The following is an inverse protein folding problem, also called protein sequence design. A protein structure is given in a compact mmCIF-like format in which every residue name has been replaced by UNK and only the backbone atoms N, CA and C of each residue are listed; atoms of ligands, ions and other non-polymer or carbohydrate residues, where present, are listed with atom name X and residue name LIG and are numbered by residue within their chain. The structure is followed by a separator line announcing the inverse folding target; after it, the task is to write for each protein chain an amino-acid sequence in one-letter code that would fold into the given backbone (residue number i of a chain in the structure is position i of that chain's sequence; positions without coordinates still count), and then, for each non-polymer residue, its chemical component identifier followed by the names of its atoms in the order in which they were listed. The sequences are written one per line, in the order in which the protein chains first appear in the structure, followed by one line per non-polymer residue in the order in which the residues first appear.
data_IF_248282592441
#
_entry.id   IF_248282592441
#
_cell.length_a   1.000
_cell.length_b   1.000
_cell.length_c   1.000
_cell.angle_alpha   90.00
_cell.angle_beta   90.00
_cell.angle_gamma   90.00
#
_symmetry.space_group_name_H-M   'P 1'
#
loop_
_entity.id
_entity.type
_entity.pdbx_description
1 polymer ?
#
# COMPACT_ATOMS: atom_id res chain seq x y z
N UNK A 1 0.16 -4.83 21.24
CA UNK A 1 1.76 -4.44 22.57
C UNK A 1 2.39 -5.43 23.57
N UNK A 2 2.21 -6.31 23.30
CA UNK A 2 2.69 -7.37 24.00
C UNK A 2 4.18 -7.15 24.39
N UNK A 3 4.74 -7.06 22.58
CA UNK A 3 6.41 -6.28 22.59
C UNK A 3 6.97 -5.54 22.39
N UNK A 4 5.78 -4.60 23.46
CA UNK A 4 6.67 -3.29 23.44
C UNK A 4 7.22 -2.86 24.34
N UNK A 5 8.20 -2.32 24.75
CA UNK A 5 8.92 -2.46 25.95
C UNK A 5 8.38 -1.57 27.09
N UNK A 6 7.21 -1.02 26.55
CA UNK A 6 6.60 -0.22 27.65
C UNK A 6 5.48 -0.58 28.05
N UNK A 7 5.00 -2.07 27.88
CA UNK A 7 4.06 -2.66 27.92
C UNK A 7 3.71 -2.85 29.67
N UNK A 8 4.62 -3.37 30.52
CA UNK A 8 4.23 -3.14 31.87
C UNK A 8 3.54 -2.01 32.75
N UNK A 9 4.30 -0.64 31.87
CA UNK A 9 3.66 0.14 32.41
C UNK A 9 2.20 0.74 31.69
N UNK A 10 1.91 0.13 30.39
CA UNK A 10 0.92 0.32 29.33
C UNK A 10 -0.57 -0.38 30.32
N UNK A 11 -0.35 -1.26 30.77
CA UNK A 11 -1.71 -2.25 31.49
C UNK A 11 -1.73 -2.07 32.71
N UNK A 12 -0.88 -1.37 33.35
CA UNK A 12 -0.38 -0.78 35.06
C UNK A 12 -1.91 0.12 35.05
N UNK A 13 -2.73 -0.46 36.10
CA UNK A 13 -3.91 0.50 36.62
C UNK A 13 -5.58 0.35 35.41
N UNK A 14 -4.86 -0.28 34.10
CA UNK A 14 -6.21 -0.50 33.38
C UNK A 14 -7.51 -1.64 33.46
N UNK A 15 -7.90 -1.93 33.09
CA UNK A 15 -9.04 -2.89 33.37
C UNK A 15 -9.51 -3.66 32.32
N UNK A 16 -9.72 -4.77 32.70
CA UNK A 16 -9.93 -5.98 32.13
C UNK A 16 -11.02 -7.17 32.33
N UNK A 17 -11.57 -7.43 31.10
CA UNK A 17 -12.31 -8.50 31.68
C UNK A 17 -11.78 -10.31 31.89
N UNK A 18 -12.01 -10.98 32.26
CA UNK A 18 -11.55 -12.44 32.72
C UNK A 18 -13.08 -13.26 32.98
N UNK A 19 -12.50 -14.37 32.49
CA UNK A 19 -13.99 -15.74 32.59
C UNK A 19 -13.57 -16.06 33.68
N UNK A 20 -14.68 -16.73 34.56
CA UNK A 20 -14.35 -17.34 35.57
C UNK A 20 -14.85 -18.28 35.22
N UNK A 21 -14.31 -19.80 35.34
CA UNK A 21 -14.87 -21.02 34.91
C UNK A 21 -15.98 -21.29 36.54
N UNK A 22 -16.21 -21.02 36.81
CA UNK A 22 -16.84 -21.25 37.97
C UNK A 22 -18.21 -21.30 38.66
N UNK A 23 -19.21 -21.18 37.15
CA UNK A 23 -20.74 -21.57 37.39
C UNK A 23 -21.25 -23.14 37.24
N UNK A 24 -21.65 -23.17 38.17
CA UNK A 24 -22.36 -24.54 38.20
C UNK A 24 -23.77 -24.85 37.10
N UNK A 25 -23.92 -23.91 36.35
CA UNK A 25 -24.83 -24.14 35.03
C UNK A 25 -24.32 -23.88 33.78
N UNK A 26 -22.61 -24.11 33.87
CA UNK A 26 -22.08 -24.16 32.81
C UNK A 26 -22.10 -22.61 31.50
N UNK A 27 -22.67 -21.90 32.01
CA UNK A 27 -22.62 -20.28 31.50
C UNK A 27 -20.99 -19.80 31.99
N UNK A 28 -20.41 -19.28 31.00
CA UNK A 28 -18.95 -18.67 31.50
C UNK A 28 -19.45 -16.88 32.05
N UNK A 29 -19.74 -17.19 32.97
CA UNK A 29 -19.45 -15.58 33.83
C UNK A 29 -18.37 -14.61 33.53
N UNK A 30 -18.37 -13.66 33.46
CA UNK A 30 -17.22 -12.71 33.44
C UNK A 30 -17.26 -11.90 34.55
N UNK A 31 -15.75 -11.26 35.06
CA UNK A 31 -15.89 -10.44 36.06
C UNK A 31 -14.95 -9.42 35.23
N UNK A 32 -15.13 -7.62 35.76
CA UNK A 32 -14.50 -6.80 35.32
C UNK A 32 -13.46 -6.53 36.59
N UNK A 33 -12.16 -6.51 35.91
CA UNK A 33 -11.24 -6.55 37.38
C UNK A 33 -10.54 -5.24 36.78
N UNK A 34 -9.31 -4.46 37.57
CA UNK A 34 -8.57 -4.00 37.23
C UNK A 34 -7.49 -4.81 37.81
N UNK A 35 -6.40 -4.24 36.53
CA UNK A 35 -5.06 -4.59 36.46
C UNK A 35 -4.01 -3.59 37.61
N UNK A 36 -3.28 -4.35 38.59
CA UNK A 36 -2.52 -3.81 39.59
C UNK A 36 -0.64 -3.56 38.76
N UNK A 37 -0.44 -4.35 38.52
CA UNK A 37 0.66 -4.76 37.69
C UNK A 37 0.91 -6.15 36.77
N UNK A 38 2.09 -5.98 36.08
CA UNK A 38 2.25 -7.07 35.43
C UNK A 38 3.38 -8.29 36.91
N UNK A 39 2.98 -9.39 36.30
CA UNK A 39 4.00 -10.34 37.14
C UNK A 39 4.39 -11.57 36.46
N UNK A 40 5.00 -12.36 37.12
CA UNK A 40 5.15 -13.70 36.55
C UNK A 40 4.66 -14.92 36.97
N UNK A 41 4.01 -15.69 36.33
CA UNK A 41 3.34 -17.30 36.50
C UNK A 41 4.55 -18.07 36.56
N UNK A 42 3.80 -19.22 37.73
CA UNK A 42 4.51 -20.23 37.94
C UNK A 42 4.76 -21.15 36.72
N UNK A 43 3.99 -21.40 35.28
CA UNK A 43 3.67 -22.38 34.54
C UNK A 43 3.64 -21.32 33.22
N UNK A 44 5.13 -21.55 32.45
CA UNK A 44 4.90 -20.80 31.43
C UNK A 44 3.71 -21.00 30.46
N UNK A 45 2.80 -20.35 29.54
CA UNK A 45 2.35 -20.78 29.00
C UNK A 45 2.18 -19.90 27.41
N UNK A 46 1.82 -20.59 26.10
CA UNK A 46 1.90 -20.12 24.84
C UNK A 46 0.67 -19.02 24.76
N UNK A 47 1.45 -17.38 24.30
CA UNK A 47 0.87 -16.55 24.12
C UNK A 47 1.17 -15.54 22.89
N UNK A 48 0.58 -14.89 22.15
CA UNK A 48 0.68 -14.52 20.81
C UNK A 48 2.12 -14.92 20.26
N UNK A 49 2.11 -16.06 20.32
CA UNK A 49 3.27 -16.75 19.69
C UNK A 49 4.71 -17.39 19.93
N UNK A 50 4.44 -16.61 21.63
CA UNK A 50 5.76 -17.11 22.34
C UNK A 50 5.31 -18.03 23.91
N UNK A 51 6.07 -18.84 24.41
CA UNK A 51 5.88 -19.33 25.28
C UNK A 51 6.19 -18.24 26.67
N UNK A 52 5.84 -17.76 27.28
CA UNK A 52 5.66 -16.98 28.24
C UNK A 52 5.18 -17.30 29.70
N UNK A 53 5.92 -16.50 30.67
CA UNK A 53 5.55 -16.42 32.02
C UNK A 53 4.63 -15.32 32.66
N UNK A 54 5.04 -14.38 31.84
CA UNK A 54 4.15 -12.77 31.94
C UNK A 54 2.74 -13.09 32.09
N UNK A 55 2.47 -12.52 33.60
CA UNK A 55 0.84 -12.18 33.34
C UNK A 55 0.31 -11.40 34.65
N UNK A 56 -0.60 -10.84 35.00
CA UNK A 56 -1.09 -9.94 35.20
C UNK A 56 -1.46 -9.83 36.85
N UNK A 57 -1.65 -9.21 37.97
CA UNK A 57 -2.21 -8.86 39.30
C UNK A 57 -3.64 -8.68 38.51
N UNK A 58 -4.67 -9.02 39.02
CA UNK A 58 -6.08 -8.60 38.64
C UNK A 58 -6.51 -8.15 40.32
N UNK A 59 -7.39 -6.97 40.43
CA UNK A 59 -7.77 -6.62 41.92
C UNK A 59 -9.32 -6.45 41.27
N UNK A 60 -10.21 -7.03 42.15
CA UNK A 60 -11.81 -7.20 42.13
C UNK A 60 -11.67 -7.01 44.14
N UNK A 61 -12.16 -5.48 44.32
CA UNK A 61 -12.25 -4.84 45.67
C UNK A 61 -11.26 -5.47 46.14
N UNK A 62 -11.30 -6.29 47.38
CA UNK A 62 -10.14 -6.70 48.30
C UNK A 62 -9.05 -7.51 47.82
N UNK A 63 -9.46 -8.40 46.85
CA UNK A 63 -9.11 -9.50 46.50
C UNK A 63 -8.37 -8.96 45.40
N UNK A 64 -7.32 -9.85 45.58
CA UNK A 64 -6.16 -10.11 44.49
C UNK A 64 -5.65 -11.23 43.70
N UNK A 65 -5.75 -11.15 42.64
CA UNK A 65 -5.46 -12.60 42.12
C UNK A 65 -4.86 -12.39 40.26
N UNK A 66 -3.57 -13.28 40.95
CA UNK A 66 -3.02 -13.51 39.14
C UNK A 66 -3.64 -14.40 38.30
N UNK A 67 -3.50 -14.26 37.16
CA UNK A 67 -4.22 -14.43 36.33
C UNK A 67 -2.63 -14.43 34.65
N UNK A 68 -3.12 -15.10 33.56
CA UNK A 68 -2.52 -15.54 32.62
C UNK A 68 -3.15 -14.55 31.25
N UNK A 69 -2.49 -14.10 30.63
CA UNK A 69 -3.30 -13.00 29.78
C UNK A 69 -4.33 -13.84 28.70
N UNK A 70 -4.02 -15.06 28.69
CA UNK A 70 -4.94 -16.17 27.80
C UNK A 70 -5.97 -16.19 28.36
N UNK A 71 -6.17 -15.93 29.84
CA UNK A 71 -7.38 -16.15 30.40
C UNK A 71 -8.29 -14.53 29.71
N UNK A 72 -7.89 -13.43 29.78
CA UNK A 72 -8.45 -12.82 29.34
C UNK A 72 -9.11 -12.17 28.11
N UNK A 73 -10.40 -11.65 28.50
CA UNK A 73 -11.52 -11.87 27.11
C UNK A 73 -11.23 -10.72 26.50
N UNK A 74 -11.70 -10.56 24.81
CA UNK A 74 -11.50 -9.68 24.00
C UNK A 74 -12.27 -9.11 23.69
N UNK A 75 -14.07 -9.03 24.34
CA UNK A 75 -14.81 -9.09 24.16
C UNK A 75 -15.16 -7.37 25.08
N UNK A 76 -16.15 -6.98 24.75
CA UNK A 76 -16.67 -5.32 24.96
C UNK A 76 -17.28 -5.56 26.01
N UNK A 77 -16.54 -4.83 27.47
CA UNK A 77 -17.83 -5.07 28.91
C UNK A 77 -19.35 -4.66 28.24
N UNK A 78 -19.86 -5.59 29.22
CA UNK A 78 -21.10 -5.62 28.86
C UNK A 78 -21.41 -4.71 30.35
N UNK A 79 -22.89 -3.84 30.64
CA UNK A 79 -23.15 -3.09 31.59
C UNK A 79 -24.20 -4.31 32.79
N UNK A 80 -23.96 -5.08 32.84
CA UNK A 80 -24.29 -6.38 33.71
C UNK A 80 -22.68 -6.71 34.56
N UNK A 81 -22.24 -6.85 33.78
CA UNK A 81 -20.69 -6.65 34.64
C UNK A 81 -19.97 -5.44 35.44
N UNK A 82 -20.47 -4.62 34.91
CA UNK A 82 -19.89 -3.18 35.05
C UNK A 82 -20.83 -3.19 36.37
N UNK A 83 -22.24 -3.16 36.47
CA UNK A 83 -23.37 -3.27 37.43
C UNK A 83 -22.37 -4.07 38.98
N UNK A 84 -22.49 -5.15 38.40
CA UNK A 84 -21.65 -6.00 39.48
C UNK A 84 -20.67 -5.42 39.96
N UNK A 85 -19.81 -5.41 39.06
CA UNK A 85 -18.33 -4.76 39.96
C UNK A 85 -18.43 -3.48 40.89
N UNK A 86 -19.57 -2.35 40.44
CA UNK A 86 -19.71 -1.59 41.00
C UNK A 86 -20.60 -1.44 42.06
N UNK A 87 -21.27 -2.03 42.10
CA UNK A 87 -22.22 -2.47 43.60
C UNK A 87 -21.19 -3.10 43.95
N UNK A 88 -20.20 -4.03 44.10
CA UNK A 88 -19.63 -4.97 45.14
C UNK A 88 -18.45 -3.59 45.43
N UNK A 89 -18.16 -2.63 44.39
CA UNK A 89 -17.14 -1.53 45.44
C UNK A 89 -17.82 -0.61 46.44
N UNK A 90 -19.22 -0.67 46.00
CA UNK A 90 -19.85 0.30 46.41
C UNK A 90 -20.09 -0.91 48.26
N UNK A 91 -20.50 -1.57 47.97
CA UNK A 91 -20.68 -2.44 49.53
C UNK A 91 -19.31 -2.37 50.28
N UNK A 92 -18.35 -2.11 49.60
CA UNK A 92 -16.91 -2.40 50.24
C UNK A 92 -16.51 -0.69 50.58
N UNK A 93 -17.43 -0.01 50.21
CA UNK A 93 -16.84 1.54 50.70
C UNK A 93 -15.37 1.81 49.81
N UNK A 94 -15.91 1.78 48.58
CA UNK A 94 -14.55 1.53 47.69
C UNK A 94 -14.95 2.50 46.74
N UNK A 95 -13.93 3.46 46.47
CA UNK A 95 -14.54 4.75 45.19
C UNK A 95 -14.27 4.10 43.84
N UNK A 96 -14.99 4.56 43.28
CA UNK A 96 -15.77 3.83 41.92
C UNK A 96 -15.20 5.07 41.10
N UNK A 97 -13.86 4.63 39.96
CA UNK A 97 -13.33 5.75 39.11
C UNK A 97 -14.45 6.81 38.78
N UNK A 98 -14.32 7.91 38.67
CA UNK A 98 -14.82 8.67 38.19
C UNK A 98 -14.73 8.93 36.58
N UNK A 99 -15.69 8.96 35.81
CA UNK A 99 -15.68 9.23 33.88
C UNK A 99 -14.38 10.22 33.62
N UNK A 100 -14.08 11.17 34.20
CA UNK A 100 -12.82 12.29 34.07
C UNK A 100 -11.28 11.31 34.34
N UNK A 101 -11.31 10.82 35.53
CA UNK A 101 -10.59 9.53 35.37
C UNK A 101 -9.74 8.16 34.73
N UNK A 102 -11.28 7.95 34.30
CA UNK A 102 -11.35 7.30 32.91
C UNK A 102 -10.43 7.50 31.86
N UNK A 103 -11.44 8.74 31.25
CA UNK A 103 -10.82 9.72 30.03
C UNK A 103 -9.44 9.95 30.19
N UNK A 104 -9.07 10.40 31.53
CA UNK A 104 -7.20 11.17 31.64
C UNK A 104 -6.19 9.50 31.28
N UNK A 105 -7.69 8.48 32.16
CA UNK A 105 -6.32 7.20 31.80
C UNK A 105 -6.24 7.04 30.39
N UNK A 106 -7.66 6.53 29.39
CA UNK A 106 -7.53 6.58 28.32
C UNK A 106 -6.48 7.40 27.43
N UNK A 107 -6.77 8.41 27.42
CA UNK A 107 -5.50 9.49 27.10
C UNK A 107 -4.26 8.83 27.15
N UNK A 108 -3.93 9.11 28.60
CA UNK A 108 -2.43 8.38 28.68
C UNK A 108 -1.89 6.97 28.32
N UNK A 109 -2.81 6.20 27.98
CA UNK A 109 -2.73 5.13 27.32
C UNK A 109 -2.37 5.06 25.56
N UNK A 110 -3.39 5.91 25.29
CA UNK A 110 -3.14 6.74 23.56
C UNK A 110 -2.10 7.07 23.48
N UNK A 111 -1.90 8.00 24.18
CA UNK A 111 -0.60 9.02 24.26
C UNK A 111 0.37 8.08 24.14
N UNK A 112 0.85 7.35 24.99
CA UNK A 112 1.98 6.46 25.40
C UNK A 112 2.66 5.45 24.59
N UNK A 113 1.95 5.30 23.02
CA UNK A 113 3.19 4.79 22.12
C UNK A 113 3.87 5.96 21.44
N UNK A 114 3.12 7.13 21.33
CA UNK A 114 3.46 8.25 20.70
C UNK A 114 4.44 8.91 20.85
N UNK A 115 4.62 8.96 22.05
CA UNK A 115 5.90 9.88 23.09
C UNK A 115 6.88 9.15 23.06
N UNK A 116 6.98 7.82 23.46
CA UNK A 116 7.51 6.38 23.60
C UNK A 116 9.02 6.81 22.36
N UNK A 117 9.93 7.12 22.71
CA UNK A 117 11.66 7.01 21.74
C UNK A 117 12.11 5.86 21.93
N UNK A 118 12.02 5.38 20.80
CA UNK A 118 12.85 3.68 21.04
C UNK A 118 14.08 3.88 20.78
N UNK A 119 14.75 2.82 21.25
CA UNK A 119 16.43 3.03 21.66
C UNK A 119 16.82 1.95 20.67
N UNK A 120 17.70 1.75 19.65
CA UNK A 120 18.05 0.27 18.88
C UNK A 120 18.33 -0.47 19.72
N UNK A 121 18.97 -0.74 21.10
CA UNK A 121 18.66 -1.86 21.80
C UNK A 121 16.97 -2.25 21.71
N UNK A 122 15.87 -1.76 21.91
CA UNK A 122 14.62 -1.80 22.21
C UNK A 122 14.05 -2.31 20.91
N UNK A 123 14.57 -1.62 19.70
CA UNK A 123 14.11 -2.35 18.43
C UNK A 123 14.79 -3.72 17.96
N UNK A 124 15.97 -4.00 18.40
CA UNK A 124 16.79 -4.87 18.05
C UNK A 124 16.09 -6.28 18.88
N UNK A 125 15.59 -5.78 20.22
CA UNK A 125 14.99 -7.32 21.39
C UNK A 125 13.05 -7.32 20.85
N UNK A 126 12.88 -6.08 20.10
CA UNK A 126 11.36 -6.65 19.64
C UNK A 126 11.39 -6.82 18.19
N UNK A 127 12.01 -7.12 17.46
CA UNK A 127 12.02 -7.39 16.40
C UNK A 127 12.95 -8.95 16.50
N UNK A 128 13.35 -9.08 17.09
CA UNK A 128 13.73 -10.41 17.90
C UNK A 128 13.20 -11.79 18.15
N UNK A 129 12.45 -10.77 19.12
CA UNK A 129 10.81 -11.36 19.58
C UNK A 129 9.51 -11.34 18.55
N UNK A 130 9.27 -10.73 17.88
CA UNK A 130 8.49 -10.66 16.55
C UNK A 130 8.92 -12.26 15.83
N UNK A 131 10.11 -11.86 15.79
CA UNK A 131 10.70 -13.16 14.44
C UNK A 131 10.20 -14.28 15.21
N UNK A 132 11.42 -14.59 16.68
CA UNK A 132 10.65 -15.98 17.25
C UNK A 132 9.30 -16.52 17.42
N UNK A 133 8.24 -15.39 17.84
CA UNK A 133 6.96 -15.68 18.04
C UNK A 133 6.35 -15.87 16.36
N UNK A 134 7.36 -15.89 15.40
CA UNK A 134 6.10 -16.33 14.15
C UNK A 134 5.31 -15.49 14.04
N UNK A 135 5.33 -14.07 14.19
CA UNK A 135 4.39 -13.14 13.57
C UNK A 135 4.80 -12.02 12.91
N UNK A 136 6.00 -11.99 12.84
CA UNK A 136 6.89 -11.10 11.69
C UNK A 136 7.08 -12.16 10.87
N UNK A 137 6.34 -12.21 9.72
CA UNK A 137 6.53 -12.96 8.37
C UNK A 137 6.66 -11.82 7.81
N UNK A 138 8.04 -11.80 7.73
CA UNK A 138 8.48 -11.16 6.02
C UNK A 138 8.12 -11.95 5.01
N UNK A 139 7.41 -11.36 4.16
CA UNK A 139 7.36 -12.44 2.90
C UNK A 139 8.40 -13.15 2.22
N UNK A 140 8.05 -14.67 2.37
CA UNK A 140 9.50 -15.15 1.71
C UNK A 140 9.74 -14.64 0.67
N UNK A 141 9.39 -14.33 -0.51
CA UNK A 141 10.39 -13.13 -1.66
C UNK A 141 10.80 -12.08 -0.99
N UNK A 142 10.87 -11.50 0.01
CA UNK A 142 11.70 -10.17 0.16
C UNK A 142 12.92 -10.44 1.41
N UNK A 143 12.44 -11.88 1.77
CA UNK A 143 13.64 -12.61 2.77
C UNK A 143 15.00 -13.03 1.72
N UNK A 144 14.41 -14.18 0.61
CA UNK A 144 15.21 -14.60 -0.40
C UNK A 144 15.94 -13.13 -1.22
N UNK A 145 15.58 -12.56 -1.26
CA UNK A 145 16.11 -11.26 -2.02
C UNK A 145 17.53 -10.58 -0.88
N UNK A 146 16.68 -10.64 0.07
CA UNK A 146 17.82 -10.15 1.41
C UNK A 146 18.65 -10.94 1.92
N UNK A 147 18.11 -12.03 1.69
CA UNK A 147 19.68 -13.79 2.06
C UNK A 147 20.41 -13.20 0.59
N UNK A 148 19.68 -13.27 -0.62
CA UNK A 148 20.56 -13.58 -2.14
C UNK A 148 21.80 -12.10 -1.86
N UNK A 149 21.35 -10.95 -1.26
CA UNK A 149 22.11 -9.64 -0.84
C UNK A 149 23.21 -9.96 0.22
N UNK A 150 22.83 -10.68 1.38
CA UNK A 150 23.36 -11.21 2.12
C UNK A 150 24.56 -12.02 2.25
N UNK A 151 24.85 -13.29 1.43
CA UNK A 151 25.43 -13.86 0.13
C UNK A 151 26.07 -13.19 -0.06
N UNK A 152 26.03 -12.20 -1.59
CA UNK A 152 26.57 -11.54 -1.98
C UNK A 152 27.45 -10.62 -1.23
N UNK A 153 27.16 -10.37 -0.26
CA UNK A 153 27.85 -9.34 0.43
C UNK A 153 29.51 -9.96 1.21
N UNK A 154 28.87 -11.19 1.95
CA UNK A 154 29.39 -12.34 2.57
C UNK A 154 30.47 -12.83 1.41
N UNK A 155 30.30 -12.97 0.10
CA UNK A 155 31.07 -13.70 -1.00
C UNK A 155 32.20 -12.63 -0.88
N UNK A 156 32.01 -10.97 -0.53
CA UNK A 156 32.56 -9.68 -1.39
C UNK A 156 33.44 -9.80 -0.18
N UNK A 157 33.35 -10.18 0.67
CA UNK A 157 34.28 -9.83 2.25
C UNK A 157 34.84 -11.28 2.36
N UNK A 158 35.02 -12.23 1.50
CA UNK A 158 35.89 -13.42 1.50
C UNK A 158 35.47 -14.04 3.14
N UNK A 159 34.08 -13.98 3.69
CA UNK A 159 33.97 -15.06 4.92
C UNK A 159 33.11 -16.31 4.17
N UNK A 160 33.98 -17.22 3.83
CA UNK A 160 33.23 -18.84 3.51
C UNK A 160 32.34 -18.91 4.47
N UNK A 161 32.57 -19.05 5.45
CA UNK A 161 32.00 -19.94 6.37
C UNK A 161 30.32 -19.23 6.83
N UNK A 162 30.65 -17.64 6.87
CA UNK A 162 28.91 -17.48 6.88
C UNK A 162 28.52 -17.37 5.71
N UNK A 163 28.70 -17.44 4.39
CA UNK A 163 28.31 -17.35 2.81
C UNK A 163 27.82 -18.82 2.99
N UNK A 164 28.72 -20.04 3.21
CA UNK A 164 27.76 -21.37 3.26
C UNK A 164 26.30 -21.59 4.17
N UNK A 165 26.74 -21.10 5.30
CA UNK A 165 25.39 -20.98 6.53
C UNK A 165 24.25 -19.57 5.40
N UNK A 166 24.59 -18.89 5.00
CA UNK A 166 23.80 -18.17 4.44
C UNK A 166 22.57 -18.71 3.41
N UNK A 167 23.73 -19.40 2.47
CA UNK A 167 23.38 -20.42 1.19
C UNK A 167 22.23 -21.16 1.22
N UNK A 168 22.47 -22.29 2.57
CA UNK A 168 22.02 -23.26 2.89
C UNK A 168 20.69 -22.96 3.54
N UNK A 169 20.44 -21.58 4.22
CA UNK A 169 19.14 -20.77 4.69
C UNK A 169 18.77 -20.36 3.32
N UNK A 170 19.26 -19.84 2.02
CA UNK A 170 18.57 -19.29 1.60
C UNK A 170 17.55 -20.27 0.20
N UNK A 171 18.67 -21.66 0.50
CA UNK A 171 17.46 -23.00 -0.68
C UNK A 171 16.93 -23.44 0.58
N UNK A 172 16.61 -23.83 1.40
CA UNK A 172 15.57 -23.88 2.37
C UNK A 172 14.23 -22.73 1.88
N UNK A 173 14.54 -21.49 2.14
CA UNK A 173 13.51 -20.36 1.78
C UNK A 173 12.69 -20.24 0.60
N UNK A 174 14.24 -20.79 -0.44
CA UNK A 174 13.05 -20.85 -1.79
C UNK A 174 12.55 -21.94 -2.13
N UNK A 175 12.79 -23.35 -1.53
CA UNK A 175 12.42 -24.51 -1.59
C UNK A 175 10.81 -24.65 -0.77
N UNK A 176 11.08 -23.45 0.52
CA UNK A 176 9.26 -23.41 0.73
C UNK A 176 8.74 -22.59 -0.02
N UNK A 177 9.18 -21.17 -0.16
CA UNK A 177 8.47 -20.49 -2.08
C UNK A 177 7.90 -21.89 -2.53
N UNK A 178 8.51 -22.37 -3.41
CA UNK A 178 8.34 -23.58 -4.27
C UNK A 178 7.37 -24.25 -4.19
N UNK A 179 7.47 -25.07 -2.83
CA UNK A 179 5.99 -25.76 -1.96
C UNK A 179 4.90 -24.78 -2.51
N UNK A 180 5.01 -23.43 -1.80
CA UNK A 180 3.97 -22.50 -1.70
C UNK A 180 3.32 -22.06 -2.72
N UNK A 181 3.93 -22.35 -3.66
CA UNK A 181 3.60 -21.83 -5.25
C UNK A 181 3.39 -23.07 -6.11
N UNK A 182 3.41 -24.00 -5.62
CA UNK A 182 3.33 -25.47 -6.24
C UNK A 182 1.42 -25.83 -5.96
N UNK A 183 0.91 -25.23 -4.47
CA UNK A 183 -0.12 -25.16 -3.99
C UNK A 183 -1.29 -24.36 -4.69
N UNK A 184 -0.63 -23.23 -5.81
CA UNK A 184 -2.05 -22.84 -6.39
C UNK A 184 -2.89 -23.46 -6.86
N UNK A 185 -3.96 -22.88 -6.04
CA UNK A 185 -5.21 -23.22 -7.07
C UNK A 185 -5.69 -22.77 -8.53
N UNK A 186 -6.26 -23.38 -9.53
CA UNK A 186 -6.35 -23.00 -10.70
C UNK A 186 -6.82 -21.91 -10.63
N UNK A 187 -7.54 -20.98 -9.99
CA UNK A 187 -8.62 -20.18 -10.22
C UNK A 187 -7.17 -18.61 -9.77
N UNK A 188 -6.38 -18.87 -8.99
CA UNK A 188 -5.01 -18.18 -8.69
C UNK A 188 -4.04 -18.00 -9.96
N UNK A 189 -3.94 -19.44 -10.71
CA UNK A 189 -3.01 -19.32 -11.74
C UNK A 189 -3.74 -18.73 -12.90
N UNK A 190 -5.34 -18.38 -13.25
CA UNK A 190 -6.16 -18.01 -14.61
C UNK A 190 -6.14 -16.57 -13.95
N UNK A 191 -6.09 -15.89 -12.61
CA UNK A 191 -5.86 -14.39 -12.66
C UNK A 191 -4.83 -14.09 -12.69
N UNK A 192 -3.44 -14.75 -12.34
CA UNK A 192 -2.28 -14.48 -12.90
C UNK A 192 -2.13 -13.99 -14.28
N UNK A 193 -2.35 -15.03 -15.18
CA UNK A 193 -2.02 -15.10 -16.36
C UNK A 193 -2.86 -14.02 -17.33
N UNK A 194 -4.33 -13.63 -16.99
CA UNK A 194 -4.94 -12.49 -17.02
C UNK A 194 -3.94 -11.19 -16.62
N UNK A 195 -3.77 -11.06 -15.58
CA UNK A 195 -2.84 -10.05 -14.88
C UNK A 195 -1.66 -9.60 -16.45
N UNK A 196 -0.76 -11.02 -16.26
CA UNK A 196 0.07 -11.15 -16.96
C UNK A 196 -0.09 -10.40 -18.59
N UNK A 197 -1.40 -11.01 -19.17
CA UNK A 197 -2.19 -10.56 -20.69
C UNK A 197 -2.07 -8.84 -20.42
N UNK A 198 -2.74 -8.76 -19.07
CA UNK A 198 -3.11 -7.38 -19.42
C UNK A 198 -1.68 -6.16 -18.98
N UNK A 199 -0.98 -6.76 -18.26
CA UNK A 199 0.56 -5.73 -18.13
C UNK A 199 1.11 -5.73 -19.74
N UNK A 200 1.09 -6.89 -20.32
CA UNK A 200 1.37 -7.15 -21.88
C UNK A 200 0.96 -6.53 -23.15
N UNK A 201 -0.34 -5.98 -22.74
CA UNK A 201 -1.31 -5.10 -23.69
C UNK A 201 -1.53 -3.56 -22.93
N UNK A 202 -1.28 -3.39 -21.67
CA UNK A 202 -0.78 -2.08 -21.67
C UNK A 202 -0.01 -1.73 -21.79
N UNK A 203 1.80 -2.23 -21.79
CA UNK A 203 2.88 -2.17 -22.51
C UNK A 203 2.52 -1.89 -24.06
N UNK A 204 2.48 -2.64 -24.63
CA UNK A 204 2.17 -2.35 -26.33
C UNK A 204 1.44 -1.38 -26.59
N UNK A 205 -0.11 -1.25 -25.83
CA UNK A 205 -0.81 0.08 -25.85
C UNK A 205 0.13 1.30 -25.45
N UNK A 206 1.28 1.46 -24.50
CA UNK A 206 2.08 2.58 -24.52
C UNK A 206 3.20 2.85 -25.37
N UNK A 207 3.28 1.68 -26.11
CA UNK A 207 4.27 1.70 -26.88
C UNK A 207 3.82 2.07 -28.38
N UNK A 208 2.30 2.23 -28.41
CA UNK A 208 1.66 1.87 -29.56
C UNK A 208 1.24 4.06 -29.69
N UNK A 209 0.78 3.84 -28.67
CA UNK A 209 0.39 5.17 -27.93
C UNK A 209 1.56 6.44 -28.33
N UNK A 210 2.49 5.71 -27.67
CA UNK A 210 3.78 6.73 -28.14
C UNK A 210 4.11 6.85 -29.46
N UNK A 211 4.01 5.40 -30.45
CA UNK A 211 4.41 5.80 -31.57
C UNK A 211 3.42 6.53 -32.55
N UNK A 212 1.86 6.51 -32.18
CA UNK A 212 0.89 7.48 -32.53
C UNK A 212 0.85 9.04 -32.64
N UNK A 213 1.34 8.95 -30.98
CA UNK A 213 1.67 10.37 -30.24
C UNK A 213 2.80 11.36 -30.94
N UNK A 214 3.94 10.34 -31.52
CA UNK A 214 5.22 10.88 -32.67
C UNK A 214 4.76 11.15 -33.61
N UNK A 215 3.47 10.61 -34.52
CA UNK A 215 3.56 10.14 -35.73
C UNK A 215 2.05 11.44 -35.61
N UNK A 216 1.21 11.74 -34.72
CA UNK A 216 1.12 13.20 -34.65
C UNK A 216 1.25 14.35 -34.46
N UNK A 217 2.68 14.44 -33.80
CA UNK A 217 3.58 15.49 -33.88
C UNK A 217 4.04 15.41 -35.20
N UNK A 218 4.10 14.93 -35.99
CA UNK A 218 5.23 14.95 -36.95
C UNK A 218 3.86 15.29 -38.09
N UNK A 219 2.71 15.17 -38.10
CA UNK A 219 1.55 15.47 -38.98
C UNK A 219 1.07 16.98 -38.47
N UNK A 220 1.65 17.92 -37.08
CA UNK A 220 1.02 18.83 -36.44
C UNK A 220 2.26 20.38 -37.28
N UNK A 221 1.14 21.05 -37.73
CA UNK A 221 2.33 22.18 -38.19
C UNK A 221 3.07 23.09 -36.88
N UNK A 222 4.05 23.51 -37.54
CA UNK A 222 5.25 24.09 -36.32
C UNK A 222 4.66 24.79 -35.32
N UNK A 223 3.59 25.51 -35.33
CA UNK A 223 2.98 26.58 -34.38
C UNK A 223 2.00 25.73 -33.59
N UNK A 224 1.69 24.33 -34.09
CA UNK A 224 0.91 23.42 -33.01
C UNK A 224 1.87 22.56 -32.18
N UNK A 225 2.42 22.38 -33.06
CA UNK A 225 3.86 21.87 -31.74
C UNK A 225 4.46 22.58 -30.72
N UNK A 226 4.33 23.73 -31.41
CA UNK A 226 5.03 24.51 -30.31
C UNK A 226 4.16 24.79 -28.56
N UNK A 227 2.77 24.76 -29.41
CA UNK A 227 1.55 24.65 -27.95
C UNK A 227 1.81 23.90 -27.56
N UNK A 228 2.18 22.65 -28.18
CA UNK A 228 2.30 21.31 -27.09
C UNK A 228 3.02 20.92 -26.27
N UNK A 229 4.23 21.93 -26.52
CA UNK A 229 5.20 21.83 -25.79
C UNK A 229 5.56 22.91 -24.70
N UNK A 230 4.79 23.92 -25.01
CA UNK A 230 4.51 25.29 -24.36
C UNK A 230 3.57 24.81 -22.92
N UNK A 231 2.54 23.70 -23.45
CA UNK A 231 1.50 23.23 -22.45
C UNK A 231 1.84 21.83 -21.25
N UNK A 232 3.16 21.37 -22.12
CA UNK A 232 3.79 20.14 -21.25
C UNK A 232 4.99 20.88 -20.52
N UNK A 233 5.90 22.10 -21.33
CA UNK A 233 6.59 22.15 -19.98
C UNK A 233 6.46 23.27 -18.93
N UNK A 234 5.66 22.92 -18.18
CA UNK A 234 5.34 23.81 -17.45
C UNK A 234 6.60 24.56 -16.51
N UNK A 235 7.41 25.42 -17.29
CA UNK A 235 8.66 26.72 -16.07
C UNK A 235 9.57 27.09 -17.61
N UNK A 236 9.49 26.92 -18.53
CA UNK A 236 10.41 27.43 -19.42
C UNK A 236 9.81 27.93 -20.98
N UNK A 237 10.40 29.37 -21.48
CA UNK A 237 9.99 29.79 -22.58
C UNK A 237 10.68 29.52 -23.95
N UNK A 238 9.92 29.11 -24.79
CA UNK A 238 10.49 28.91 -25.99
C UNK A 238 10.18 30.06 -27.06
N UNK A 239 11.81 30.76 -27.59
CA UNK A 239 11.63 31.68 -28.58
C UNK A 239 12.85 31.14 -29.47
N UNK A 240 12.71 31.80 -30.68
CA UNK A 240 13.41 31.08 -31.96
C UNK A 240 14.49 31.92 -31.76
N UNK A 241 16.02 31.12 -32.26
CA UNK A 241 17.14 31.76 -32.07
C UNK A 241 17.71 33.48 -32.44
N UNK A 242 17.07 33.96 -33.39
CA UNK A 242 17.00 35.03 -33.76
C UNK A 242 16.11 36.01 -33.04
N UNK A 243 15.07 35.64 -32.37
CA UNK A 243 14.44 36.95 -31.60
C UNK A 243 15.53 36.47 -30.05
N UNK A 244 15.89 35.49 -29.60
CA UNK A 244 16.91 35.41 -28.63
C UNK A 244 18.03 36.69 -29.05
N UNK A 245 18.84 36.27 -29.30
CA UNK A 245 20.03 37.34 -30.26
C UNK A 245 19.42 38.91 -30.12
N UNK A 246 18.54 39.13 -30.51
CA UNK A 246 17.72 40.75 -30.76
C UNK A 246 17.63 40.64 -29.27
N UNK A 247 16.65 40.07 -28.28
CA UNK A 247 16.37 40.31 -27.01
C UNK A 247 17.69 40.61 -26.08
N UNK A 248 18.90 39.85 -26.55
CA UNK A 248 19.91 39.89 -25.34
C UNK A 248 20.83 41.25 -25.79
N UNK A 249 20.49 41.74 -27.51
CA UNK A 249 21.26 42.56 -27.37
C UNK A 249 20.46 43.92 -26.93
N UNK A 250 19.55 43.96 -27.23
CA UNK A 250 18.33 44.71 -26.38
C UNK A 250 18.36 44.85 -25.14
N UNK A 251 18.92 44.18 -23.94
CA UNK A 251 19.20 43.89 -22.96
C UNK A 251 17.75 43.44 -22.00
N UNK A 252 16.85 42.66 -22.93
CA UNK A 252 15.52 42.45 -22.71
C UNK A 252 15.71 40.47 -21.84
N UNK A 253 17.14 40.17 -22.55
CA UNK A 253 17.95 38.83 -21.69
C UNK A 253 18.91 39.05 -21.25
N UNK A 254 19.21 37.66 -19.63
CA UNK A 254 20.24 38.17 -19.45
C UNK A 254 20.87 36.82 -19.88
N UNK A 255 21.93 36.36 -19.99
CA UNK A 255 22.75 35.12 -19.61
C UNK A 255 24.00 35.14 -19.14
N UNK A 256 23.37 33.73 -17.69
CA UNK A 256 24.01 34.14 -17.01
C UNK A 256 25.57 33.18 -17.82
N UNK A 257 26.65 33.45 -16.37
CA UNK A 257 27.86 32.77 -16.48
C UNK A 257 27.87 31.07 -16.35
N UNK A 258 26.80 30.54 -16.30
CA UNK A 258 26.38 28.86 -16.68
C UNK A 258 25.94 28.66 -18.04
N UNK A 259 25.51 29.74 -18.83
CA UNK A 259 25.11 29.82 -20.20
C UNK A 259 24.02 29.45 -20.33
N UNK A 260 23.25 29.71 -19.20
CA UNK A 260 21.69 29.96 -18.87
C UNK A 260 21.13 31.40 -19.53
N UNK A 261 19.88 31.32 -20.55
CA UNK A 261 19.44 33.13 -20.97
C UNK A 261 18.09 32.78 -19.56
N UNK A 262 18.31 34.11 -19.19
CA UNK A 262 17.11 34.21 -18.30
C UNK A 262 16.02 35.72 -18.49
N UNK A 263 15.04 36.26 -18.48
CA UNK A 263 14.15 37.27 -18.26
C UNK A 263 14.73 38.13 -17.31
N UNK A 264 14.75 39.72 -17.13
CA UNK A 264 15.44 40.25 -16.46
C UNK A 264 14.40 40.45 -15.11
N UNK A 265 12.81 40.17 -15.33
CA UNK A 265 12.06 40.95 -14.53
C UNK A 265 11.01 39.95 -13.99
N UNK A 266 10.84 38.57 -14.43
CA UNK A 266 10.61 37.34 -14.04
C UNK A 266 11.61 36.16 -14.34
N UNK A 267 12.06 35.83 -13.12
CA UNK A 267 13.11 34.68 -13.11
C UNK A 267 12.76 32.85 -14.12
N UNK A 268 12.36 33.23 -15.40
CA UNK A 268 11.86 32.24 -16.45
C UNK A 268 13.45 31.80 -17.48
N UNK A 269 13.45 31.11 -17.36
CA UNK A 269 14.55 29.93 -18.36
C UNK A 269 14.39 30.43 -19.61
N UNK A 270 15.00 30.92 -20.76
CA UNK A 270 14.74 30.45 -21.75
C UNK A 270 16.02 30.04 -22.62
N UNK A 271 14.86 29.44 -23.68
CA UNK A 271 15.73 28.46 -24.30
C UNK A 271 15.60 28.52 -26.09
N UNK A 272 16.67 28.13 -26.37
CA UNK A 272 15.97 28.14 -28.40
C UNK A 272 15.48 27.02 -28.93
N UNK A 273 14.58 27.49 -29.47
CA UNK A 273 13.87 26.22 -30.50
C UNK A 273 15.02 25.36 -30.85
N UNK A 274 14.28 23.96 -30.89
CA UNK A 274 15.17 22.72 -31.55
C UNK A 274 14.87 23.48 -33.26
N UNK A 275 16.08 23.15 -33.83
CA UNK A 275 16.14 23.41 -35.28
C UNK A 275 15.14 22.93 -36.56
N UNK A 276 14.83 22.03 -35.74
CA UNK A 276 13.60 21.35 -36.88
C UNK A 276 12.35 21.93 -36.57
N UNK A 277 12.24 22.51 -36.03
CA UNK A 277 10.65 23.15 -35.71
C UNK A 277 10.63 24.59 -36.88
N UNK A 278 12.10 24.99 -37.12
CA UNK A 278 11.80 26.52 -37.83
C UNK A 278 11.70 26.07 -39.71
N UNK A 279 10.30 26.80 -39.99
CA UNK A 279 9.58 26.49 -41.21
C UNK A 279 10.93 27.60 -42.41
N UNK A 280 12.15 26.64 -42.89
CA UNK A 280 12.98 27.80 -44.00
C UNK A 280 11.97 28.46 -44.62
N UNK A 281 12.55 29.79 -44.66
CA UNK A 281 11.84 31.12 -44.98
C UNK A 281 12.41 31.25 -46.36
N UNK A 282 11.98 30.04 -47.37
CA UNK A 282 12.03 30.59 -49.10
C UNK A 282 11.17 30.48 -49.03
N UNK A 283 11.01 32.08 -50.56
CA UNK A 283 10.37 32.83 -50.92
C UNK A 283 9.13 32.34 -52.04
N UNK A 284 7.48 32.58 -51.42
CA UNK A 284 6.82 32.07 -52.64
C UNK A 284 6.65 31.93 -53.60
N UNK A 285 6.75 30.14 -54.11
CA UNK A 285 6.48 30.13 -55.43
C UNK A 285 4.53 29.09 -55.45
N UNK A 286 3.82 29.41 -55.95
CA UNK A 286 2.38 29.27 -56.29
C UNK A 286 2.22 27.67 -56.91
N UNK A 287 3.07 27.02 -55.78
CA UNK A 287 2.88 24.83 -56.32
C UNK A 287 2.65 24.56 -55.28
N UNK A 288 1.72 24.51 -54.78
CA UNK A 288 1.32 23.45 -53.70
C UNK A 288 0.89 21.77 -54.22
N UNK A 289 2.28 21.33 -53.96
CA UNK A 289 2.97 19.77 -55.05
C UNK A 289 1.39 19.34 -54.97
N UNK A 290 0.90 19.01 -56.01
CA UNK A 290 -0.02 17.61 -56.37
C UNK A 290 0.18 16.58 -55.98
N UNK A 291 1.74 15.94 -55.31
CA UNK A 291 1.44 14.99 -54.56
C UNK A 291 1.38 14.81 -52.88
N UNK A 292 1.45 16.14 -52.40
CA UNK A 292 0.83 16.58 -50.96
C UNK A 292 -0.21 16.26 -50.88
N UNK A 293 -1.17 17.21 -52.17
CA UNK A 293 -2.53 17.15 -52.27
C UNK A 293 -3.00 15.20 -52.21
N UNK A 294 -2.22 14.24 -53.40
CA UNK A 294 -2.26 13.02 -53.35
C UNK A 294 -2.21 12.60 -52.24
N UNK A 295 -1.24 12.23 -51.68
CA UNK A 295 -0.81 11.66 -50.43
C UNK A 295 -1.54 12.27 -49.44
N UNK A 296 -2.18 13.36 -49.00
CA UNK A 296 -3.03 13.68 -48.51
C UNK A 296 -4.50 12.95 -48.29
N UNK A 297 -5.08 12.81 -49.62
CA UNK A 297 -6.23 11.93 -50.48
C UNK A 297 -5.82 10.70 -50.31
N UNK A 298 -4.95 9.99 -50.45
CA UNK A 298 -4.50 8.43 -49.83
C UNK A 298 -4.54 7.95 -48.55
N UNK A 299 -4.34 9.02 -47.83
CA UNK A 299 -3.93 9.00 -46.51
C UNK A 299 -5.67 8.83 -46.11
N UNK A 300 -6.38 9.56 -46.24
CA UNK A 300 -7.70 9.82 -46.16
C UNK A 300 -8.52 8.40 -46.34
N UNK A 301 -7.98 8.15 -47.67
CA UNK A 301 -8.76 6.76 -47.70
C UNK A 301 -8.41 5.51 -47.45
N UNK A 302 -7.20 5.59 -46.91
CA UNK A 302 -6.79 4.34 -45.74
C UNK A 302 -7.35 4.54 -44.13
N UNK A 303 -7.58 6.10 -43.77
CA UNK A 303 -8.15 6.43 -42.56
C UNK A 303 -10.07 5.44 -42.71
N UNK A 304 -10.59 5.80 -43.99
CA UNK A 304 -12.00 5.32 -44.34
C UNK A 304 -12.19 3.89 -44.67
N UNK A 305 -10.80 3.03 -44.69
CA UNK A 305 -10.94 1.53 -45.08
C UNK A 305 -10.19 0.91 -43.53
N UNK A 306 -9.65 1.52 -42.76
CA UNK A 306 -9.83 1.68 -40.92
C UNK A 306 -10.84 1.83 -40.51
N UNK A 307 -11.63 2.71 -40.54
CA UNK A 307 -12.89 3.01 -39.73
C UNK A 307 -13.48 1.92 -40.49
N UNK A 308 -14.40 1.74 -41.65
CA UNK A 308 -15.05 0.63 -41.83
C UNK A 308 -14.42 -0.76 -41.23
N UNK A 309 -13.17 -0.95 -41.49
CA UNK A 309 -13.44 -2.60 -41.21
C UNK A 309 -13.10 -2.55 -39.37
N UNK A 310 -12.48 -1.85 -38.87
CA UNK A 310 -13.35 -1.56 -37.08
C UNK A 310 -14.57 -1.73 -37.10
N UNK A 311 -15.63 -0.86 -37.77
CA UNK A 311 -16.96 -0.87 -38.02
C UNK A 311 -17.21 -2.15 -37.68
N UNK A 312 -16.84 -3.01 -39.08
CA UNK A 312 -17.16 -4.39 -39.41
C UNK A 312 -16.66 -5.54 -38.63
N UNK A 313 -15.93 -5.21 -37.02
CA UNK A 313 -15.30 -6.09 -36.42
C UNK A 313 -16.13 -5.73 -35.33
N UNK A 314 -17.10 -4.50 -34.88
CA UNK A 314 -17.87 -4.35 -33.96
C UNK A 314 -18.97 -5.07 -34.18
N UNK A 315 -19.08 -5.11 -35.40
CA UNK A 315 -20.78 -5.43 -36.14
C UNK A 315 -20.45 -7.34 -35.88
N UNK A 316 -19.87 -7.89 -35.82
CA UNK A 316 -19.47 -9.05 -35.67
C UNK A 316 -19.14 -9.61 -34.49
N UNK A 317 -19.29 -8.62 -33.43
CA UNK A 317 -19.69 -9.12 -31.75
C UNK A 317 -20.87 -9.62 -31.46
N UNK A 318 -20.97 -10.45 -30.90
CA UNK A 318 -22.27 -10.76 -30.51
C UNK A 318 -22.88 -9.54 -29.55
N UNK A 319 -23.74 -8.95 -30.17
CA UNK A 319 -24.32 -7.71 -29.26
C UNK A 319 -25.28 -8.84 -28.17
N UNK A 320 -25.19 -9.05 -27.18
CA UNK A 320 -25.63 -9.03 -25.77
C UNK A 320 -27.40 -8.51 -26.18
N UNK A 321 -28.67 -8.92 -26.15
CA UNK A 321 -29.77 -8.23 -25.94
C UNK A 321 -29.87 -7.81 -24.95
N UNK A 322 -31.06 -6.19 -24.62
CA UNK A 322 -30.95 -5.55 -23.59
C UNK A 322 -31.95 -6.25 -22.98
N UNK A 323 -32.78 -6.87 -23.08
CA UNK A 323 -33.23 -7.82 -22.18
C UNK A 323 -32.90 -8.51 -21.63
N UNK A 324 -31.41 -9.51 -22.07
CA UNK A 324 -30.77 -10.12 -21.26
C UNK A 324 -29.91 -9.28 -20.36
N UNK A 325 -29.29 -8.09 -20.75
CA UNK A 325 -28.48 -6.87 -19.80
C UNK A 325 -29.62 -6.71 -18.76
N UNK A 326 -30.33 -6.73 -18.89
CA UNK A 326 -31.81 -5.94 -17.76
C UNK A 326 -32.01 -7.63 -16.57
N UNK A 327 -31.71 -8.79 -17.15
CA UNK A 327 -31.86 -10.14 -16.44
C UNK A 327 -30.64 -10.23 -15.04
N UNK A 328 -29.63 -9.64 -16.09
CA UNK A 328 -28.56 -9.28 -15.00
C UNK A 328 -28.39 -8.27 -14.47
N UNK A 329 -29.29 -8.82 -13.04
CA UNK A 329 -28.90 -7.70 -11.73
C UNK A 329 -27.61 -8.23 -11.54
N UNK A 330 -26.52 -6.79 -10.98
CA UNK A 330 -25.51 -6.98 -10.53
C UNK A 330 -25.90 -7.28 -9.06
N UNK A 331 -25.05 -8.46 -8.84
CA UNK A 331 -24.95 -8.45 -7.42
C UNK A 331 -25.15 -7.66 -6.20
N UNK A 332 -26.32 -6.94 -5.41
CA UNK A 332 -25.76 -5.92 -4.61
C UNK A 332 -24.80 -6.30 -3.54
N UNK A 333 -23.63 -5.60 -3.06
CA UNK A 333 -22.95 -5.86 -2.38
C UNK A 333 -23.64 -6.20 -1.19
N UNK A 334 -24.21 -5.88 -0.60
CA UNK A 334 -25.09 -6.68 0.41
C UNK A 334 -25.10 -8.15 0.14
N UNK A 335 -25.84 -8.42 -1.33
CA UNK A 335 -25.90 -9.64 -1.55
C UNK A 335 -24.82 -10.82 -1.36
N UNK A 336 -23.39 -10.08 -2.04
CA UNK A 336 -22.25 -10.57 -2.26
C UNK A 336 -21.92 -10.63 -0.79
N UNK A 337 -22.28 -10.16 -0.21
CA UNK A 337 -21.44 -10.33 1.57
C UNK A 337 -22.39 -11.12 2.45
N UNK A 338 -23.75 -11.60 1.88
CA UNK A 338 -24.65 -12.28 2.04
C UNK A 338 -24.46 -13.70 1.97
N UNK A 339 -23.77 -13.82 0.54
CA UNK A 339 -23.48 -15.31 0.14
C UNK A 339 -21.67 -15.81 0.49
N UNK A 340 -21.07 -14.67 0.89
CA UNK A 340 -20.01 -14.88 1.39
C UNK A 340 -19.96 -15.48 3.20
N UNK A 341 -20.79 -14.75 3.70
CA UNK A 341 -21.48 -15.43 4.87
C UNK A 341 -22.34 -16.83 4.75
N UNK A 342 -23.03 -17.04 4.07
CA UNK A 342 -23.83 -18.29 4.08
C UNK A 342 -22.44 -19.44 3.79
N UNK A 343 -21.29 -18.89 3.28
CA UNK A 343 -19.53 -19.68 2.78
C UNK A 343 -19.01 -20.40 3.94
N UNK A 344 -18.68 -19.25 4.66
CA UNK A 344 -18.27 -19.24 6.12
C UNK A 344 -19.36 -19.94 7.25
N UNK A 345 -20.23 -19.92 7.02
CA UNK A 345 -20.92 -21.39 7.57
C UNK A 345 -20.87 -22.24 7.30
N UNK A 346 -21.05 -22.54 6.02
CA UNK A 346 -20.84 -24.13 5.72
C UNK A 346 -19.39 -24.94 5.54
N UNK A 347 -18.15 -23.96 5.88
CA UNK A 347 -17.08 -24.28 5.91
C UNK A 347 -16.48 -24.71 7.23
N UNK A 348 -17.36 -23.93 8.48
CA UNK A 348 -17.21 -23.91 9.82
C UNK A 348 -18.19 -25.35 10.29
N UNK A 349 -19.52 -25.39 9.62
CA UNK A 349 -20.28 -26.69 9.75
C UNK A 349 -19.50 -28.26 9.66
N UNK A 350 -18.77 -28.59 9.02
CA UNK A 350 -18.06 -29.39 8.20
C UNK A 350 -16.84 -30.55 8.91
#
# INVERSE_FOLDING_TARGET
NFFEPFFDKLVQGTYVKIAIDDNVDGERVYRFCQVSHVCNVERSYPFAGEKTKKGVMLVYGKSKRTSTLAALSNHRLQEREFDLWRLYLESLKMTVPTKEMAIKQYNAIKEMPSRHKYTDEQVTVMVNRKRASGKSQVSLGVEIVRLERDVAAAKTANNFDKSIELEARLAQMQHANEQRLAVKTEDVVRINEINKRNREINMKRDMDASASNRAQMDNMSAAQKLQYVRASASRRMYLSKDKIDVNLAEGKLVKLPDGRIMTVNKLVEVEALPDDIIPDNKKNSKEEDVLVKMERKRKAQELAVVETRVNSELKKRPVVSDEVKKTRRGISMKDYFNRVKERTAAEDGA
#
